data_IF_589110684680
#
_entry.id   IF_589110684680
#
_cell.length_a   1.000
_cell.length_b   1.000
_cell.length_c   1.000
_cell.angle_alpha   90.00
_cell.angle_beta   90.00
_cell.angle_gamma   90.00
#
_symmetry.space_group_name_H-M   'P 1'
#
loop_
_entity.id
_entity.type
_entity.pdbx_description
1 polymer ?
#
# COMPACT_ATOMS: atom_id res chain seq x y z
N UNK A 1 46.73 0.23 2.51
CA UNK A 1 46.32 1.51 3.97
C UNK A 1 44.98 1.96 3.37
N UNK A 2 44.51 1.54 2.01
CA UNK A 2 43.20 1.95 1.01
C UNK A 2 42.30 1.24 1.56
N UNK A 3 42.65 -0.12 2.08
CA UNK A 3 41.36 -0.94 2.34
C UNK A 3 40.42 -0.50 3.17
N UNK A 4 41.22 0.15 5.02
CA UNK A 4 40.58 0.66 5.82
C UNK A 4 39.78 1.77 5.75
N UNK A 5 40.16 2.59 4.94
CA UNK A 5 39.12 4.14 4.70
C UNK A 5 37.85 3.52 3.85
N UNK A 6 38.28 2.71 2.67
CA UNK A 6 36.96 2.16 1.75
C UNK A 6 36.08 1.93 2.55
N UNK A 7 36.48 0.54 3.77
CA UNK A 7 35.30 0.18 5.02
C UNK A 7 35.03 0.70 5.63
N UNK A 8 35.80 2.33 6.32
CA UNK A 8 34.81 3.34 7.32
C UNK A 8 33.87 3.88 6.40
N UNK A 9 34.11 4.60 5.20
CA UNK A 9 33.48 5.02 4.09
C UNK A 9 32.49 3.91 4.04
N UNK A 10 32.20 3.20 3.84
CA UNK A 10 31.03 2.21 3.21
C UNK A 10 30.48 2.23 4.40
N UNK A 11 30.68 2.10 5.94
CA UNK A 11 29.80 2.20 7.26
C UNK A 11 29.56 3.05 7.47
N UNK A 12 30.52 4.34 6.75
CA UNK A 12 29.32 5.99 7.67
C UNK A 12 28.61 5.75 6.17
N UNK A 13 28.96 5.57 4.85
CA UNK A 13 27.43 5.81 4.05
C UNK A 13 26.54 4.72 4.44
N UNK A 14 26.67 3.90 4.82
CA UNK A 14 25.52 2.84 5.43
C UNK A 14 24.44 3.13 6.76
N UNK A 15 25.71 3.94 7.43
CA UNK A 15 25.00 4.73 9.03
C UNK A 15 24.30 6.08 8.75
N UNK A 16 24.89 6.58 7.87
CA UNK A 16 24.49 8.10 7.13
C UNK A 16 22.90 7.36 6.40
N UNK A 17 22.83 6.36 5.61
CA UNK A 17 21.69 5.99 4.73
C UNK A 17 20.77 5.71 5.83
N UNK A 18 21.00 4.50 6.47
CA UNK A 18 19.93 4.31 7.77
C UNK A 18 19.32 5.30 8.62
N UNK A 19 20.34 6.20 9.19
CA UNK A 19 20.18 7.42 9.84
C UNK A 19 19.25 8.35 9.41
N UNK A 20 19.49 8.83 7.85
CA UNK A 20 18.51 9.54 6.56
C UNK A 20 17.34 9.11 6.52
N UNK A 21 16.82 7.81 6.86
CA UNK A 21 15.57 6.79 6.29
C UNK A 21 16.00 6.64 7.64
N UNK A 22 16.32 6.79 9.03
CA UNK A 22 15.50 7.03 10.88
C UNK A 22 14.95 8.21 10.38
N UNK A 23 15.79 9.60 9.90
CA UNK A 23 15.13 10.64 10.16
C UNK A 23 14.36 11.61 9.38
N UNK A 24 14.10 10.50 7.81
CA UNK A 24 12.72 10.89 7.22
C UNK A 24 11.53 10.13 7.39
N UNK A 25 11.58 8.90 8.12
CA UNK A 25 10.68 8.16 8.67
C UNK A 25 10.34 8.79 9.87
N UNK A 26 11.08 9.59 10.71
CA UNK A 26 10.67 10.20 12.12
C UNK A 26 9.86 10.99 12.08
N UNK A 27 8.60 11.63 11.25
CA UNK A 27 7.74 12.37 12.06
C UNK A 27 6.47 11.79 12.00
N UNK A 28 5.87 10.84 11.22
CA UNK A 28 5.15 10.05 11.31
C UNK A 28 4.83 8.91 12.62
N UNK A 29 4.15 9.14 13.50
CA UNK A 29 3.83 8.06 14.57
C UNK A 29 2.24 7.60 14.06
N UNK A 30 3.07 6.52 13.38
CA UNK A 30 1.76 5.31 12.66
C UNK A 30 1.38 4.38 14.17
N UNK A 31 0.43 4.11 14.59
CA UNK A 31 -0.19 3.88 15.36
C UNK A 31 -0.14 1.79 14.99
N UNK A 32 0.39 1.56 14.03
CA UNK A 32 0.06 0.55 13.51
C UNK A 32 1.20 0.26 12.62
N UNK A 33 2.61 -0.91 12.84
CA UNK A 33 3.75 -0.94 11.70
C UNK A 33 3.86 -1.96 11.35
N UNK A 34 4.16 -2.84 10.26
CA UNK A 34 4.39 -4.19 10.24
C UNK A 34 5.17 -4.31 8.82
N UNK A 35 6.27 -5.49 8.95
CA UNK A 35 7.35 -5.38 7.94
C UNK A 35 6.98 -6.71 7.37
N UNK A 36 6.96 -7.15 6.12
CA UNK A 36 6.90 -8.35 5.43
C UNK A 36 8.38 -8.28 3.97
N UNK A 37 8.84 -8.62 3.85
CA UNK A 37 10.25 -8.82 3.54
C UNK A 37 10.74 -7.32 3.56
N UNK A 38 11.07 -7.11 2.21
CA UNK A 38 11.22 -5.24 2.04
C UNK A 38 10.42 -4.09 2.23
N UNK A 39 9.14 -4.36 2.38
CA UNK A 39 7.64 -3.39 2.35
C UNK A 39 7.70 -3.12 4.18
N UNK A 40 7.18 -1.90 4.17
CA UNK A 40 6.52 -1.84 5.45
C UNK A 40 5.08 -1.57 5.11
N UNK A 41 4.02 -1.81 5.96
CA UNK A 41 2.70 -1.60 6.13
C UNK A 41 2.22 -0.91 6.87
N UNK A 42 1.93 0.24 6.99
CA UNK A 42 1.44 1.11 8.08
C UNK A 42 -0.14 1.74 8.16
N UNK A 43 -0.20 1.89 9.28
CA UNK A 43 -1.78 2.55 9.42
C UNK A 43 -2.06 3.28 10.39
N UNK A 44 -2.71 4.10 10.91
CA UNK A 44 -3.07 5.52 11.95
C UNK A 44 -5.09 4.48 12.39
N UNK A 45 -5.51 3.61 11.84
CA UNK A 45 -6.76 3.25 11.84
C UNK A 45 -7.51 4.42 11.02
N UNK A 46 -7.36 5.08 10.25
CA UNK A 46 -7.96 6.27 9.54
C UNK A 46 -9.02 5.70 8.56
N UNK A 47 -9.80 5.91 7.90
CA UNK A 47 -10.93 6.10 7.18
C UNK A 47 -11.17 7.18 6.40
N UNK A 48 -10.95 7.24 5.04
CA UNK A 48 -11.75 8.05 4.32
C UNK A 48 -11.96 7.50 2.74
N UNK A 49 -12.45 8.27 1.91
CA UNK A 49 -12.50 7.86 0.53
C UNK A 49 -11.32 7.34 -0.64
N UNK A 50 -11.31 6.93 -1.80
CA UNK A 50 -9.71 6.44 -2.12
C UNK A 50 -9.20 7.59 -2.33
N UNK A 51 -9.64 8.72 -2.70
CA UNK A 51 -8.69 9.80 -3.44
C UNK A 51 -7.92 10.58 -2.43
N UNK A 52 -8.87 10.28 -0.84
CA UNK A 52 -8.12 11.22 0.03
C UNK A 52 -7.38 9.97 1.05
N UNK A 53 -7.25 8.88 0.78
CA UNK A 53 -6.51 7.70 0.78
C UNK A 53 -5.16 7.41 0.56
N UNK A 54 -5.24 7.59 -1.41
CA UNK A 54 -3.89 8.03 -1.87
C UNK A 54 -3.37 9.49 -1.70
N UNK A 55 -4.11 10.31 -1.55
CA UNK A 55 -3.81 12.02 -1.01
C UNK A 55 -2.64 11.85 0.23
N UNK A 56 -3.56 11.36 1.38
CA UNK A 56 -2.90 11.26 2.83
C UNK A 56 -1.85 10.19 2.93
N UNK A 57 -1.47 9.21 1.79
CA UNK A 57 -0.19 8.56 2.35
C UNK A 57 0.92 9.19 1.01
N UNK A 58 0.36 9.98 0.09
CA UNK A 58 1.77 10.80 -0.93
C UNK A 58 1.73 11.89 0.10
N UNK A 59 1.20 12.37 0.77
CA UNK A 59 1.65 13.96 2.15
C UNK A 59 2.59 13.22 2.62
N UNK A 60 2.81 12.26 2.65
CA UNK A 60 4.06 11.67 3.96
C UNK A 60 5.19 11.07 3.39
N UNK A 61 5.20 11.21 1.75
CA UNK A 61 6.17 10.70 1.03
C UNK A 61 6.16 9.00 1.05
N UNK A 62 4.81 8.45 1.15
CA UNK A 62 4.38 7.37 1.25
C UNK A 62 3.12 6.74 -0.16
N UNK A 63 3.19 5.16 -0.30
CA UNK A 63 2.32 4.80 -1.60
C UNK A 63 0.85 4.49 -0.62
N UNK A 64 -0.28 4.44 -1.70
CA UNK A 64 -1.50 3.37 -0.82
C UNK A 64 -0.83 2.03 -0.85
N UNK A 65 -1.42 1.28 0.13
CA UNK A 65 -0.79 -0.06 0.33
C UNK A 65 -0.88 -0.93 -1.55
N UNK A 66 -0.17 -1.72 -1.65
CA UNK A 66 -0.55 -2.99 -2.72
C UNK A 66 0.14 -3.81 -2.21
N UNK A 67 -0.50 -4.99 -1.71
CA UNK A 67 0.12 -6.40 -1.46
C UNK A 67 0.57 -7.11 -3.26
N UNK A 68 1.77 -7.44 -2.90
CA UNK A 68 2.44 -8.46 -4.09
C UNK A 68 3.19 -9.73 -3.71
N UNK A 69 2.09 -10.17 -2.66
CA UNK A 69 2.27 -11.50 -1.96
C UNK A 69 0.98 -11.88 -1.20
N UNK A 70 0.98 -13.33 -0.75
CA UNK A 70 -0.12 -13.74 0.07
C UNK A 70 0.32 -13.21 1.43
N UNK A 71 1.58 -13.20 1.19
CA UNK A 71 1.76 -12.77 3.18
C UNK A 71 1.48 -11.22 2.73
N UNK A 72 2.26 -10.63 2.21
CA UNK A 72 1.94 -9.22 2.28
C UNK A 72 0.37 -8.95 2.54
N UNK A 73 -0.47 -9.28 1.57
CA UNK A 73 -2.12 -9.44 1.45
C UNK A 73 -2.94 -9.23 2.47
N UNK A 74 -2.18 -10.18 3.66
CA UNK A 74 -2.22 -10.91 5.19
C UNK A 74 -1.55 -9.77 6.22
N UNK A 75 -1.39 -9.23 6.05
CA UNK A 75 -0.60 -8.35 6.58
C UNK A 75 -1.49 -7.03 6.66
N UNK A 76 -2.30 -6.49 5.12
CA UNK A 76 -3.53 -6.57 5.09
C UNK A 76 -4.67 -6.52 6.10
N UNK A 77 -4.89 -7.58 6.00
CA UNK A 77 -6.46 -7.89 7.05
C UNK A 77 -6.13 -8.34 8.55
N UNK A 78 -4.84 -7.72 8.47
CA UNK A 78 -4.91 -7.82 10.63
C UNK A 78 -4.50 -6.83 10.67
N UNK A 79 -3.95 -5.40 9.67
CA UNK A 79 -4.42 -4.00 9.63
C UNK A 79 -5.90 -3.43 9.81
N UNK A 80 -6.69 -4.16 8.80
CA UNK A 80 -8.11 -4.01 9.40
C UNK A 80 -8.93 -4.03 9.97
N UNK A 81 -8.80 -5.97 10.32
CA UNK A 81 -8.94 -5.80 12.37
C UNK A 81 -10.60 -6.57 11.98
N UNK A 82 -11.33 -6.85 12.48
CA UNK A 82 -12.75 -6.84 12.87
C UNK A 82 -13.40 -7.28 11.82
N UNK A 83 -14.49 -8.31 11.26
CA UNK A 83 -15.35 -8.17 10.51
C UNK A 83 -15.84 -7.19 9.72
N UNK A 84 -16.17 -7.27 8.43
CA UNK A 84 -16.97 -6.54 7.64
C UNK A 84 -16.43 -4.84 7.22
N UNK A 85 -15.11 -4.85 7.48
CA UNK A 85 -14.06 -3.83 7.31
C UNK A 85 -13.09 -4.01 5.97
N UNK A 86 -13.13 -2.85 5.50
CA UNK A 86 -12.08 -2.92 3.98
C UNK A 86 -11.19 -1.74 4.02
N UNK A 87 -10.02 -2.11 3.55
CA UNK A 87 -9.06 -1.01 2.91
C UNK A 87 -8.99 -0.65 1.58
N UNK A 88 -8.91 0.46 1.22
CA UNK A 88 -8.40 0.89 -0.18
C UNK A 88 -6.84 0.27 -0.28
N UNK A 89 -6.64 -0.10 -1.78
CA UNK A 89 -5.51 -0.74 -2.40
C UNK A 89 -5.35 0.02 -3.62
N UNK A 90 -4.09 0.33 -3.59
CA UNK A 90 -3.53 1.33 -5.05
C UNK A 90 -3.65 0.14 -6.15
N UNK A 91 -4.80 -0.15 -6.40
CA UNK A 91 -4.87 -0.52 -8.37
C UNK A 91 -5.55 0.92 -8.76
N UNK A 92 -5.29 0.67 -10.31
CA UNK A 92 -5.72 2.01 -11.11
C UNK A 92 -7.62 1.73 -11.10
N UNK A 93 -7.98 3.12 -10.94
CA UNK A 93 -9.18 3.13 -11.12
C UNK A 93 -9.85 3.30 -11.75
N UNK A 94 -8.87 3.32 -13.09
CA UNK A 94 -9.39 4.02 -14.40
C UNK A 94 -9.78 2.78 -15.27
N UNK A 95 -10.68 1.93 -16.03
CA UNK A 95 -10.91 0.46 -16.48
C UNK A 95 -10.47 0.87 -17.90
N UNK A 96 -10.37 1.97 -18.27
CA UNK A 96 -9.78 2.75 -19.54
C UNK A 96 -8.30 2.97 -19.82
N UNK A 97 -7.48 2.70 -18.64
CA UNK A 97 -6.19 3.02 -18.15
C UNK A 97 -5.50 1.36 -18.08
N UNK A 98 -5.99 0.55 -17.62
CA UNK A 98 -5.60 -0.81 -17.54
C UNK A 98 -6.51 -1.85 -16.88
N UNK A 99 -7.90 -1.77 -17.20
CA UNK A 99 -9.04 -2.79 -16.74
C UNK A 99 -8.50 -2.99 -15.23
N UNK A 100 -8.40 -2.57 -14.48
CA UNK A 100 -7.91 -3.17 -12.78
C UNK A 100 -6.21 -4.26 -13.13
N UNK A 101 -6.08 -3.94 -14.06
CA UNK A 101 -4.83 -4.89 -14.09
C UNK A 101 -3.21 -4.33 -13.81
N UNK A 102 -3.36 -2.86 -13.93
CA UNK A 102 -2.33 -1.55 -12.84
C UNK A 102 -2.08 -1.21 -11.49
N UNK A 103 -1.16 -1.06 -11.13
CA UNK A 103 -1.45 0.34 -10.39
C UNK A 103 -1.66 1.49 -10.52
N UNK A 104 -1.79 2.65 -9.40
CA UNK A 104 -1.83 3.95 -10.17
C UNK A 104 -0.76 4.65 -10.40
N UNK A 105 0.18 3.96 -10.91
CA UNK A 105 1.47 4.04 -11.75
C UNK A 105 1.42 3.60 -12.79
N UNK A 106 0.30 3.10 -13.53
CA UNK A 106 0.53 1.80 -14.51
C UNK A 106 1.54 0.80 -14.47
N UNK A 107 2.22 0.47 -13.76
CA UNK A 107 3.00 -0.86 -13.79
C UNK A 107 2.16 -1.84 -13.63
N UNK A 108 2.19 -3.03 -13.90
CA UNK A 108 1.34 -4.79 -13.81
C UNK A 108 1.23 -5.02 -12.71
N UNK A 109 0.05 -5.50 -12.32
CA UNK A 109 0.02 -6.15 -10.95
C UNK A 109 0.70 -7.38 -10.99
N UNK A 110 1.46 -7.85 -9.94
CA UNK A 110 2.48 -9.36 -10.14
C UNK A 110 1.71 -10.06 -9.22
N UNK A 111 0.54 -9.44 -8.60
CA UNK A 111 -0.30 -10.84 -7.48
C UNK A 111 -1.79 -10.04 -7.20
N UNK A 112 -2.54 -11.11 -7.41
CA UNK A 112 -3.97 -10.49 -7.23
C UNK A 112 -4.88 -11.18 -6.60
N UNK A 113 -6.11 -10.95 -5.85
CA UNK A 113 -6.64 -12.02 -4.93
C UNK A 113 -8.07 -11.40 -5.04
N UNK A 114 -8.72 -11.44 -6.14
CA UNK A 114 -9.94 -11.22 -6.58
C UNK A 114 -10.79 -12.14 -5.88
N UNK A 115 -11.87 -11.47 -5.20
CA UNK A 115 -13.52 -12.40 -5.17
C UNK A 115 -13.50 -12.91 -5.86
N UNK A 116 -14.71 -14.08 -6.17
CA UNK A 116 -15.19 -14.28 -6.36
C UNK A 116 -16.53 -13.50 -7.73
N UNK A 117 -15.89 -13.58 -8.97
CA UNK A 117 -17.10 -12.83 -10.22
C UNK A 117 -16.31 -10.96 -9.84
N UNK A 118 -15.09 -11.12 -9.21
CA UNK A 118 -14.11 -10.00 -9.04
C UNK A 118 -13.10 -10.12 -10.18
N UNK A 119 -12.47 -8.79 -11.21
CA UNK A 119 -13.54 -7.09 -11.31
C UNK A 119 -14.81 -7.47 -11.61
N UNK A 120 -15.44 -6.96 -11.54
CA UNK A 120 -17.02 -7.48 -12.15
C UNK A 120 -16.94 -6.07 -13.55
N UNK A 121 -17.05 -6.81 -14.44
CA UNK A 121 -16.99 -6.56 -16.10
C UNK A 121 -18.22 -5.58 -16.24
N UNK A 122 -18.86 -5.22 -15.21
CA UNK A 122 -20.65 -4.36 -15.84
C UNK A 122 -19.95 -2.93 -14.94
N UNK A 123 -19.06 -3.17 -14.30
CA UNK A 123 -18.16 -1.72 -13.60
C UNK A 123 -17.62 -0.95 -15.38
N UNK A 124 -18.23 0.12 -15.49
CA UNK A 124 -17.85 0.95 -16.54
C UNK A 124 -17.02 2.21 -16.19
N UNK A 125 -16.20 2.22 -16.90
CA UNK A 125 -15.03 3.79 -16.78
C UNK A 125 -14.71 3.78 -15.42
N UNK A 126 -14.78 4.25 -14.05
CA UNK A 126 -14.40 4.11 -12.90
C UNK A 126 -14.50 3.32 -11.56
N UNK A 127 -13.51 2.79 -11.04
CA UNK A 127 -13.84 1.90 -9.67
C UNK A 127 -12.83 1.79 -8.78
N UNK A 128 -12.97 1.85 -7.93
CA UNK A 128 -11.81 1.98 -6.46
C UNK A 128 -11.26 0.41 -5.87
N UNK A 129 -10.47 -0.53 -6.09
CA UNK A 129 -10.32 -1.83 -4.82
C UNK A 129 -10.28 -1.73 -4.07
N UNK A 130 -10.75 -2.49 -3.56
CA UNK A 130 -10.70 -2.76 -1.90
C UNK A 130 -9.85 -4.17 -1.26
N UNK A 131 -9.30 -4.25 -0.40
CA UNK A 131 -9.76 -5.48 0.22
C UNK A 131 -10.63 -5.53 1.85
N UNK A 132 -11.27 -6.73 1.49
CA UNK A 132 -11.72 -7.57 2.94
C UNK A 132 -10.76 -7.76 4.10
N UNK A 133 -11.61 -8.31 4.77
CA UNK A 133 -10.79 -8.89 6.22
C UNK A 133 -10.42 -10.20 5.92
N UNK A 134 -11.05 -10.70 5.00
CA UNK A 134 -10.93 -12.61 4.12
C UNK A 134 -9.59 -12.42 3.13
N UNK A 135 -9.12 -11.08 2.81
CA UNK A 135 -8.14 -10.61 1.97
C UNK A 135 -8.56 -10.78 0.43
N UNK A 136 -9.84 -10.99 0.46
CA UNK A 136 -10.56 -11.44 -1.10
C UNK A 136 -10.40 -9.44 -2.04
N UNK A 137 -10.35 -9.06 -2.63
CA UNK A 137 -10.08 -7.98 -3.53
C UNK A 137 -11.51 -7.81 -4.02
N UNK A 138 -11.98 -6.39 -4.40
CA UNK A 138 -13.48 -6.48 -4.91
C UNK A 138 -13.67 -4.68 -5.44
N UNK A 139 -13.82 -4.64 -6.32
CA UNK A 139 -13.94 -3.31 -7.08
C UNK A 139 -15.10 -2.74 -6.68
N UNK A 140 -15.35 -1.49 -6.05
CA UNK A 140 -16.80 -0.86 -6.09
C UNK A 140 -17.00 0.16 -7.30
N UNK A 141 -17.48 0.86 -7.63
CA UNK A 141 -18.33 1.73 -8.18
C UNK A 141 -18.26 3.16 -7.49
N UNK A 142 -18.62 3.18 -6.22
CA UNK A 142 -18.58 4.07 -4.96
C UNK A 142 -17.02 4.26 -4.82
N UNK A 143 -16.15 5.37 -5.31
CA UNK A 143 -14.84 5.54 -4.77
C UNK A 143 -15.32 6.35 -3.34
N UNK A 144 -16.34 6.82 -2.88
CA UNK A 144 -16.45 7.82 -1.83
C UNK A 144 -16.55 7.06 -0.76
N UNK A 145 -16.47 5.51 -0.55
CA UNK A 145 -16.80 5.31 1.18
C UNK A 145 -15.85 5.37 1.83
N UNK A 146 -15.76 5.42 3.22
CA UNK A 146 -14.79 5.28 4.13
C UNK A 146 -14.35 4.13 4.42
N UNK A 147 -13.10 4.01 3.71
CA UNK A 147 -12.64 2.50 4.14
C UNK A 147 -10.97 2.31 4.62
N UNK A 148 -10.73 2.01 5.22
CA UNK A 148 -9.02 2.11 6.02
C UNK A 148 -8.34 2.17 4.73
N UNK A 149 -7.08 3.34 5.70
CA UNK A 149 -6.23 3.75 4.94
C UNK A 149 -5.15 3.11 5.89
N UNK A 150 -4.43 2.92 4.51
CA UNK A 150 -3.19 1.53 4.83
C UNK A 150 -1.91 1.74 3.40
N UNK A 151 -0.61 2.97 4.21
CA UNK A 151 0.20 2.88 3.41
C UNK A 151 1.38 2.21 3.24
N UNK A 152 2.26 1.96 2.22
CA UNK A 152 3.37 1.73 2.28
C UNK A 152 4.81 2.07 1.64
N UNK A 153 5.59 1.53 2.09
CA UNK A 153 7.24 1.60 1.99
C UNK A 153 7.83 1.04 0.85
#
# INVERSE_FOLDING_TARGET
>A
ETSWFSRQLKVYKLLKRTYIYQTEVSSINFGFVRKVGQKYFVSNKETDSFSKAVEFCSQQGLELALPQSEEENRILTQLIGEADKTAWINVNNKKAEGDFRSDLKNRPLTFTKWGEGEPDDSIQGTGCTMVSETGMWRVTQDCSLNTYIICQI
#
